data_IF_770774013438
#
_entry.id   IF_770774013438
#
_cell.length_a   1.000
_cell.length_b   1.000
_cell.length_c   1.000
_cell.angle_alpha   90.00
_cell.angle_beta   90.00
_cell.angle_gamma   90.00
#
_symmetry.space_group_name_H-M   'P 1'
#
loop_
_entity.id
_entity.type
_entity.pdbx_description
1 polymer ?
#
# COMPACT_ATOMS: atom_id res chain seq x y z
N UNK A 1 -6.23 -0.76 -16.39
CA UNK A 1 -7.10 -0.06 -15.77
C UNK A 1 -7.94 -0.22 -14.15
N UNK A 2 -6.64 -0.18 -13.05
CA UNK A 2 -6.69 0.05 -11.75
C UNK A 2 -5.71 1.09 -11.31
N UNK A 3 -4.67 1.53 -12.06
CA UNK A 3 -3.67 2.60 -11.68
C UNK A 3 -4.82 4.19 -11.48
N UNK A 4 -4.17 5.11 -10.45
CA UNK A 4 -4.83 6.32 -10.05
C UNK A 4 -5.82 5.80 -9.16
N UNK A 5 -6.15 4.82 -8.58
CA UNK A 5 -6.71 4.52 -7.94
C UNK A 5 -6.51 4.12 -6.46
N UNK A 6 -6.94 4.94 -5.27
CA UNK A 6 -6.73 4.91 -4.33
C UNK A 6 -6.87 3.17 -3.76
N UNK A 7 -6.41 3.09 -2.79
CA UNK A 7 -6.30 1.26 -2.38
C UNK A 7 -6.28 1.42 -0.75
N UNK A 8 -6.82 0.47 -0.36
CA UNK A 8 -6.59 0.15 1.05
C UNK A 8 -5.33 -1.34 0.84
N UNK A 9 -4.40 -1.01 1.48
CA UNK A 9 -3.81 -2.52 1.51
C UNK A 9 -3.74 -3.14 3.13
N UNK A 10 -3.69 -4.29 3.40
CA UNK A 10 -3.00 -4.55 4.85
C UNK A 10 -2.02 -5.22 4.51
N UNK A 11 -1.29 -4.97 4.96
CA UNK A 11 0.45 -5.26 5.28
C UNK A 11 0.55 -6.74 6.54
N UNK A 12 1.81 -7.07 6.66
CA UNK A 12 1.95 -8.11 7.53
C UNK A 12 2.42 -7.37 8.73
N UNK A 13 2.04 -7.57 10.15
CA UNK A 13 2.13 -7.33 11.34
C UNK A 13 0.89 -6.59 11.54
N UNK A 14 -0.51 -6.31 10.85
CA UNK A 14 -1.46 -5.58 11.22
C UNK A 14 -1.36 -4.27 11.24
N UNK A 15 -0.50 -4.03 10.19
CA UNK A 15 -0.16 -2.75 9.63
C UNK A 15 -1.33 -2.27 8.63
N UNK A 16 -1.97 -1.35 8.35
CA UNK A 16 -2.76 -1.10 7.31
C UNK A 16 -2.51 0.25 6.63
N UNK A 17 -2.36 0.46 4.88
CA UNK A 17 -1.86 1.50 4.51
C UNK A 17 -3.15 1.80 3.30
N UNK A 18 -3.46 3.31 2.83
CA UNK A 18 -4.23 3.88 2.11
C UNK A 18 -2.94 4.22 0.89
N UNK A 19 -3.42 4.45 0.05
CA UNK A 19 -2.80 5.17 -1.06
C UNK A 19 -3.26 5.21 -2.73
N UNK A 20 -2.53 5.99 -3.52
CA UNK A 20 -2.60 5.56 -4.83
C UNK A 20 -1.91 4.95 -5.83
N UNK A 21 -2.50 3.73 -6.49
CA UNK A 21 -2.01 2.78 -6.75
C UNK A 21 -1.61 3.19 -7.78
N UNK A 22 0.20 3.23 -8.60
CA UNK A 22 0.93 3.98 -9.79
C UNK A 22 0.94 2.70 -11.12
N UNK A 23 1.04 1.63 -10.11
CA UNK A 23 1.68 0.69 -10.73
C UNK A 23 2.01 -0.47 -10.26
N UNK A 24 1.60 -1.52 -11.21
CA UNK A 24 2.14 -3.47 -10.61
C UNK A 24 2.57 -3.80 -11.61
N UNK A 25 3.07 -5.43 -11.24
CA UNK A 25 3.38 -6.40 -12.18
C UNK A 25 3.29 -7.38 -11.69
N UNK A 26 3.26 -8.56 -12.58
CA UNK A 26 2.65 -10.14 -12.31
C UNK A 26 3.21 -10.38 -11.12
N UNK A 27 4.13 -9.87 -10.67
CA UNK A 27 4.59 -10.89 -9.21
C UNK A 27 3.89 -10.04 -8.03
N UNK A 28 3.31 -9.14 -8.79
CA UNK A 28 2.13 -8.32 -7.47
C UNK A 28 3.10 -7.53 -7.12
N UNK A 29 4.30 -7.22 -7.25
CA UNK A 29 4.76 -5.61 -6.94
C UNK A 29 3.65 -4.87 -7.29
N UNK A 30 3.69 -3.86 -6.11
CA UNK A 30 3.16 -2.52 -5.88
C UNK A 30 3.61 -1.07 -5.94
N UNK A 31 3.31 -0.60 -6.69
CA UNK A 31 3.94 1.10 -6.61
C UNK A 31 2.38 1.68 -5.82
N UNK A 32 2.53 2.68 -4.75
CA UNK A 32 1.84 3.04 -4.10
C UNK A 32 2.13 4.38 -3.86
N UNK A 33 1.74 5.26 -4.29
CA UNK A 33 1.93 6.74 -4.22
C UNK A 33 1.12 7.77 -3.21
N UNK A 34 1.28 8.68 -2.38
CA UNK A 34 0.35 9.28 -1.49
C UNK A 34 -0.01 8.74 0.00
N UNK A 35 0.74 7.55 0.50
CA UNK A 35 0.80 6.52 0.46
C UNK A 35 0.52 7.16 2.22
N UNK A 36 -0.77 6.93 2.85
CA UNK A 36 -0.87 6.77 4.52
C UNK A 36 -0.82 5.42 5.04
N UNK A 37 -0.77 5.64 6.40
CA UNK A 37 -0.04 4.46 7.25
C UNK A 37 -1.76 4.71 8.57
N UNK A 38 -2.41 3.96 8.45
CA UNK A 38 -3.18 3.75 9.58
C UNK A 38 -3.02 3.62 10.79
N UNK A 39 -2.59 4.04 12.23
CA UNK A 39 -2.20 3.52 13.33
C UNK A 39 -3.58 3.56 13.79
N UNK A 40 -4.39 4.18 14.16
CA UNK A 40 -5.70 4.48 14.64
C UNK A 40 -6.62 5.09 13.86
N UNK A 41 -7.66 5.23 14.72
CA UNK A 41 -8.83 6.26 14.05
C UNK A 41 -8.74 7.39 13.72
N UNK A 42 -7.70 7.92 14.82
CA UNK A 42 -7.67 9.20 15.16
C UNK A 42 -6.26 9.64 14.35
N UNK A 43 -5.32 8.35 14.72
CA UNK A 43 -3.68 8.63 14.08
C UNK A 43 -3.23 8.47 12.41
N UNK A 44 -2.73 9.02 11.41
CA UNK A 44 -2.63 8.80 10.29
C UNK A 44 -1.31 9.23 9.95
N UNK A 45 -0.21 8.34 9.29
CA UNK A 45 1.01 8.87 8.98
C UNK A 45 1.03 9.12 7.69
N UNK A 46 1.89 10.19 7.22
CA UNK A 46 2.03 10.25 5.43
C UNK A 46 3.73 9.78 5.45
N UNK A 47 3.33 8.65 4.37
CA UNK A 47 5.39 8.03 4.38
C UNK A 47 5.07 7.81 3.04
N UNK A 48 4.58 8.62 2.19
CA UNK A 48 4.52 9.23 0.60
C UNK A 48 4.70 7.84 -0.32
N UNK A 49 5.66 7.70 -1.59
CA UNK A 49 5.51 6.68 -2.54
C UNK A 49 6.27 5.41 -1.37
N UNK A 50 5.67 4.29 -1.31
CA UNK A 50 6.06 3.31 -1.16
C UNK A 50 5.93 1.89 -1.91
N UNK A 51 7.31 1.00 -2.48
CA UNK A 51 7.04 0.01 -3.03
C UNK A 51 6.85 -1.14 -2.08
N UNK A 52 5.16 -1.99 -2.59
CA UNK A 52 5.35 -3.07 -1.85
C UNK A 52 5.54 -4.73 -2.63
N UNK A 53 5.89 -5.70 -1.76
CA UNK A 53 6.49 -6.56 -2.29
C UNK A 53 5.32 -7.62 -2.48
N UNK A 54 4.81 -8.22 -3.33
CA UNK A 54 4.02 -9.36 -2.77
C UNK A 54 4.66 -10.85 -2.76
N UNK A 55 4.60 -11.50 -1.69
CA UNK A 55 5.17 -12.78 -1.44
C UNK A 55 4.16 -13.74 -1.14
N UNK A 56 3.81 -14.22 -2.16
CA UNK A 56 2.59 -15.72 -1.41
C UNK A 56 1.35 -14.90 -0.66
N UNK A 57 1.05 -14.40 -1.35
CA UNK A 57 -0.37 -13.12 -0.34
C UNK A 57 0.20 -12.49 0.35
N UNK A 58 1.30 -11.95 0.78
CA UNK A 58 1.50 -11.41 1.83
C UNK A 58 2.37 -10.41 1.36
N UNK A 59 2.01 -8.85 1.79
CA UNK A 59 2.42 -7.23 1.22
C UNK A 59 3.75 -6.83 2.17
N UNK A 60 4.82 -6.73 2.16
CA UNK A 60 5.45 -6.19 2.38
C UNK A 60 6.05 -4.92 2.02
N UNK A 61 6.16 -3.63 2.54
CA UNK A 61 6.93 -2.38 2.25
C UNK A 61 8.61 -2.92 2.39
#
# INVERSE_FOLDING_TARGET
RYLDKRIFIQLNGNRKITGVLRGFDPFMNLVVDETMEIVSATEKNSIGTVVLRGNSGKFTI
#
